data_IF_595319179230
#
_entry.id   IF_595319179230
#
_cell.length_a   1.000
_cell.length_b   1.000
_cell.length_c   1.000
_cell.angle_alpha   90.00
_cell.angle_beta   90.00
_cell.angle_gamma   90.00
#
_symmetry.space_group_name_H-M   'P 1'
#
loop_
_entity.id
_entity.type
_entity.pdbx_description
1 polymer ?
#
# COMPACT_ATOMS: atom_id res chain seq x y z
N UNK A 1 5.97 8.38 -13.94
CA UNK A 1 6.02 7.00 -12.72
C UNK A 1 7.68 6.34 -12.80
N UNK A 2 8.17 6.12 -11.21
CA UNK A 2 9.61 5.62 -11.69
C UNK A 2 9.02 4.26 -11.09
N UNK A 3 10.18 3.24 -11.34
CA UNK A 3 9.90 1.78 -11.25
C UNK A 3 10.46 1.47 -9.69
N UNK A 4 10.17 0.80 -8.94
CA UNK A 4 10.19 0.40 -7.42
C UNK A 4 11.70 0.40 -6.96
N UNK A 5 12.23 -0.69 -7.89
CA UNK A 5 13.98 -0.76 -7.37
C UNK A 5 14.72 0.56 -7.54
N UNK A 6 14.53 0.42 -8.58
CA UNK A 6 15.29 2.15 -9.05
C UNK A 6 15.11 3.02 -8.24
N UNK A 7 14.23 3.60 -7.72
CA UNK A 7 13.56 4.34 -6.88
C UNK A 7 14.13 4.53 -5.01
N UNK A 8 14.56 2.98 -5.06
CA UNK A 8 15.03 2.62 -3.43
C UNK A 8 16.29 2.48 -3.98
N UNK A 9 17.15 2.29 -4.84
CA UNK A 9 18.94 2.50 -5.08
C UNK A 9 18.81 3.83 -4.74
N UNK A 10 18.22 5.31 -5.66
CA UNK A 10 18.16 6.40 -5.45
C UNK A 10 17.72 6.96 -4.30
N UNK A 11 17.17 6.84 -3.28
CA UNK A 11 16.21 6.83 -1.99
C UNK A 11 16.77 6.53 -0.83
N UNK A 12 18.08 5.18 -1.00
CA UNK A 12 18.21 4.68 0.24
C UNK A 12 18.82 5.78 1.20
N UNK A 13 18.90 5.48 2.67
CA UNK A 13 18.87 6.70 3.96
C UNK A 13 20.34 6.52 3.71
N UNK A 14 21.34 7.66 3.90
CA UNK A 14 22.48 7.68 4.56
C UNK A 14 22.81 6.83 5.74
N UNK A 15 24.26 5.92 5.80
CA UNK A 15 24.49 5.22 6.84
C UNK A 15 24.49 5.48 8.16
N UNK A 16 23.94 5.52 9.03
CA UNK A 16 23.80 5.58 10.61
C UNK A 16 22.58 6.34 11.30
N UNK A 17 21.52 6.29 10.87
CA UNK A 17 20.66 6.32 12.06
C UNK A 17 19.92 4.82 12.23
N UNK A 18 19.35 4.44 13.71
CA UNK A 18 19.04 3.35 13.93
C UNK A 18 17.10 3.24 13.30
N UNK A 19 16.75 3.75 12.54
CA UNK A 19 15.33 4.01 11.93
C UNK A 19 15.43 3.44 10.14
N UNK A 20 16.80 3.31 9.66
CA UNK A 20 17.39 2.33 8.29
C UNK A 20 15.90 0.85 8.78
N UNK A 21 15.68 0.68 10.19
CA UNK A 21 14.72 -0.67 10.14
C UNK A 21 13.60 -0.31 9.37
N UNK A 22 12.91 0.72 9.96
CA UNK A 22 11.38 0.80 9.24
C UNK A 22 11.09 1.38 8.12
N UNK A 23 12.25 1.86 7.33
CA UNK A 23 12.79 1.97 5.92
C UNK A 23 12.76 0.82 4.99
N UNK A 24 13.55 -0.03 5.53
CA UNK A 24 13.98 -1.38 5.38
C UNK A 24 12.71 -2.31 4.98
N UNK A 25 12.59 -2.55 6.40
CA UNK A 25 11.44 -3.11 7.03
C UNK A 25 10.01 -2.86 5.60
N UNK A 26 9.45 -1.28 5.23
CA UNK A 26 8.99 -1.33 4.29
C UNK A 26 9.06 -1.81 3.14
N UNK A 27 10.53 -1.38 2.58
CA UNK A 27 10.73 -1.75 1.45
C UNK A 27 10.95 -3.37 1.47
N UNK A 28 11.12 -4.17 2.28
CA UNK A 28 11.33 -5.86 1.88
C UNK A 28 10.06 -6.18 2.11
N UNK A 29 9.01 -5.70 2.70
CA UNK A 29 7.63 -5.97 3.03
C UNK A 29 6.53 -6.23 1.22
N UNK A 30 7.38 -4.84 0.53
CA UNK A 30 6.65 -4.52 -0.48
C UNK A 30 7.51 -5.96 -1.47
N UNK A 31 8.63 -5.75 -1.49
CA UNK A 31 9.28 -6.84 -1.97
C UNK A 31 8.88 -8.44 -1.70
N UNK A 32 8.49 -8.50 -0.47
CA UNK A 32 8.12 -10.09 -0.27
C UNK A 32 6.81 -10.04 -0.63
N UNK A 33 5.37 -9.16 -0.39
CA UNK A 33 4.34 -9.40 -1.29
C UNK A 33 4.76 -9.29 -2.66
N UNK A 34 5.54 -8.49 -3.93
CA UNK A 34 5.84 -9.11 -4.72
C UNK A 34 6.25 -10.62 -5.28
N UNK A 35 7.24 -11.04 -4.57
CA UNK A 35 7.67 -12.18 -4.29
C UNK A 35 6.48 -13.30 -4.44
N UNK A 36 5.70 -13.30 -4.04
CA UNK A 36 5.30 -14.02 -2.75
C UNK A 36 3.69 -14.09 -3.74
N UNK A 37 3.59 -13.08 -5.00
CA UNK A 37 2.24 -13.55 -5.90
C UNK A 37 3.02 -14.18 -7.13
N UNK A 38 4.60 -13.78 -7.37
CA UNK A 38 5.25 -13.93 -8.87
C UNK A 38 5.13 -15.93 -8.45
N UNK A 39 5.75 -16.38 -7.54
CA UNK A 39 6.14 -17.26 -7.14
C UNK A 39 5.01 -18.23 -7.25
N UNK A 40 3.53 -18.05 -7.05
CA UNK A 40 2.64 -18.84 -7.01
C UNK A 40 1.71 -18.71 -8.80
N UNK A 41 2.80 -18.75 -9.51
CA UNK A 41 2.86 -18.49 -10.73
C UNK A 41 1.98 -17.03 -11.65
N UNK A 42 1.29 -16.63 -10.82
CA UNK A 42 0.49 -14.73 -10.51
C UNK A 42 0.95 -13.53 -10.73
N UNK A 43 1.91 -12.95 -11.84
CA UNK A 43 2.47 -12.27 -12.10
C UNK A 43 2.09 -11.15 -12.20
N UNK A 44 2.38 -9.81 -10.88
CA UNK A 44 1.96 -8.55 -11.18
C UNK A 44 2.77 -8.17 -12.72
N UNK A 45 1.71 -7.06 -13.14
CA UNK A 45 2.38 -6.06 -14.06
C UNK A 45 3.66 -6.80 -14.61
N UNK A 46 4.63 -6.91 -15.27
CA UNK A 46 5.86 -6.52 -16.04
C UNK A 46 6.64 -5.11 -15.28
N UNK A 47 5.94 -3.76 -15.40
CA UNK A 47 5.75 -2.79 -15.31
C UNK A 47 5.55 -2.19 -13.76
N UNK A 48 5.25 -3.10 -12.64
CA UNK A 48 4.63 -2.94 -11.54
C UNK A 48 5.93 -3.90 -10.42
N UNK A 49 5.78 -2.97 -9.70
CA UNK A 49 5.74 -1.85 -8.93
C UNK A 49 6.31 -0.82 -9.57
N UNK A 50 5.14 -0.20 -9.72
CA UNK A 50 6.18 1.45 -9.63
C UNK A 50 5.73 2.27 -8.71
N UNK A 51 6.97 2.90 -7.95
CA UNK A 51 6.28 4.34 -6.78
C UNK A 51 5.25 5.78 -8.28
N UNK A 52 4.60 6.05 -7.50
CA UNK A 52 3.03 7.02 -7.60
C UNK A 52 3.05 8.34 -6.81
N UNK A 53 4.04 8.14 -6.23
CA UNK A 53 3.88 9.48 -5.45
C UNK A 53 5.05 9.17 -3.57
N UNK A 54 5.05 10.11 -3.32
CA UNK A 54 6.06 9.72 -1.71
C UNK A 54 5.50 10.67 -0.61
N UNK A 55 5.72 10.51 0.37
CA UNK A 55 5.13 11.08 0.86
C UNK A 55 6.29 11.05 2.70
N UNK A 56 6.83 11.58 3.48
CA UNK A 56 7.60 11.78 4.13
C UNK A 56 6.48 10.48 5.88
N UNK A 57 7.39 10.12 6.83
CA UNK A 57 6.70 9.41 8.17
C UNK A 57 7.57 10.61 9.32
N UNK A 58 7.14 10.34 10.48
CA UNK A 58 8.20 10.98 11.44
C UNK A 58 7.79 9.56 12.44
N UNK A 59 9.11 9.05 12.47
CA UNK A 59 9.18 7.71 13.38
C UNK A 59 9.08 7.88 15.34
N UNK A 60 8.73 7.00 15.99
CA UNK A 60 8.88 6.94 16.99
C UNK A 60 10.35 7.95 17.99
N UNK A 61 10.45 8.22 19.25
CA UNK A 61 11.72 8.23 19.58
C UNK A 61 12.85 7.49 19.54
N UNK A 62 14.28 7.48 19.05
CA UNK A 62 14.70 8.61 18.81
C UNK A 62 14.29 8.96 16.98
N UNK A 63 12.98 10.54 17.09
CA UNK A 63 12.58 11.06 15.62
C UNK A 63 13.26 11.02 15.15
N UNK A 64 13.22 10.23 14.08
CA UNK A 64 13.31 10.64 12.29
C UNK A 64 12.36 11.05 11.19
N UNK A 65 12.73 11.80 10.21
CA UNK A 65 11.60 11.70 9.24
C UNK A 65 12.30 10.72 8.23
N UNK A 66 10.98 9.97 7.34
CA UNK A 66 11.82 9.04 7.06
C UNK A 66 10.84 9.64 5.75
N UNK A 67 11.82 9.27 4.25
CA UNK A 67 10.58 9.72 3.04
C UNK A 67 10.55 7.99 2.55
N UNK A 68 9.45 7.65 2.53
CA UNK A 68 8.55 6.56 1.46
C UNK A 68 7.65 6.76 0.25
N UNK A 69 7.93 5.69 -0.38
CA UNK A 69 7.21 5.75 -1.99
C UNK A 69 5.87 5.20 -1.57
N UNK A 70 4.62 5.70 -1.98
CA UNK A 70 3.21 4.66 -2.59
C UNK A 70 3.83 4.14 -3.74
N UNK A 71 3.27 3.20 -3.50
CA UNK A 71 4.00 1.94 -4.31
C UNK A 71 2.23 1.63 -4.99
N UNK A 72 2.51 1.68 -6.51
CA UNK A 72 1.05 1.08 -7.16
C UNK A 72 1.90 -0.62 -7.77
N UNK A 73 0.69 -1.34 -7.22
CA UNK A 73 0.69 -2.96 -7.44
C UNK A 73 -0.28 -3.22 -8.52
N UNK A 74 -0.34 -3.97 -10.12
CA UNK A 74 -1.19 -4.73 -10.52
C UNK A 74 -1.48 -5.78 -11.00
N UNK A 75 -2.19 -6.28 -10.53
CA UNK A 75 -2.78 -7.59 -10.91
C UNK A 75 -3.97 -7.85 -11.84
N UNK A 76 -3.81 -8.43 -13.15
CA UNK A 76 -4.95 -8.35 -13.98
C UNK A 76 -5.17 -6.60 -14.21
N UNK A 77 -6.71 -6.40 -14.37
CA UNK A 77 -7.22 -5.39 -14.53
C UNK A 77 -6.92 -4.74 -12.53
N UNK A 78 -7.05 -5.25 -11.98
CA UNK A 78 -6.98 -4.72 -10.59
C UNK A 78 -5.66 -3.89 -10.17
N UNK A 79 -5.76 -2.57 -10.09
CA UNK A 79 -5.44 -1.52 -9.57
C UNK A 79 -4.75 -1.53 -8.21
N UNK A 80 -3.78 -1.87 -7.20
CA UNK A 80 -3.42 -1.39 -6.03
C UNK A 80 -2.58 0.33 -5.77
N UNK A 81 -2.87 1.26 -4.84
CA UNK A 81 -1.73 2.07 -4.58
C UNK A 81 -1.92 1.69 -3.12
N UNK A 82 -0.46 1.19 -2.41
CA UNK A 82 -0.19 1.12 -1.12
C UNK A 82 0.39 1.76 -0.45
N UNK A 83 0.76 2.20 0.70
CA UNK A 83 1.58 3.13 1.47
C UNK A 83 1.63 2.47 2.87
N UNK A 84 2.48 2.77 3.75
CA UNK A 84 2.56 2.32 5.23
C UNK A 84 2.61 3.26 6.19
N UNK A 85 2.41 3.46 6.88
CA UNK A 85 2.55 4.52 8.25
C UNK A 85 2.59 3.94 9.50
N UNK A 86 3.43 4.59 10.63
CA UNK A 86 3.51 4.25 11.72
C UNK A 86 2.13 5.47 12.64
N UNK A 87 1.51 5.17 13.41
CA UNK A 87 0.39 5.96 14.27
C UNK A 87 1.28 6.46 15.23
N UNK A 88 0.46 7.38 15.89
CA UNK A 88 1.18 8.01 17.00
C UNK A 88 1.34 6.70 18.10
N UNK A 89 0.81 5.81 18.47
CA UNK A 89 1.22 5.01 19.18
C UNK A 89 1.98 4.00 18.91
N UNK A 90 2.45 4.18 17.96
CA UNK A 90 3.74 3.62 17.43
C UNK A 90 3.33 1.95 16.64
N UNK A 91 1.92 2.01 16.45
CA UNK A 91 1.73 1.05 15.52
C UNK A 91 1.60 1.34 13.85
N UNK A 92 1.88 -0.27 13.47
CA UNK A 92 1.30 -0.19 11.76
C UNK A 92 0.32 0.06 11.64
N UNK A 93 0.09 1.08 10.42
CA UNK A 93 -1.14 1.08 9.54
C UNK A 93 -1.10 1.26 7.93
N UNK A 94 -1.13 -0.02 7.51
CA UNK A 94 -1.08 0.27 5.55
C UNK A 94 -2.26 0.85 5.76
N UNK A 95 -2.46 1.92 4.32
CA UNK A 95 -3.20 2.55 3.74
C UNK A 95 -3.47 1.68 2.11
N UNK A 96 -4.31 1.31 1.84
CA UNK A 96 -4.69 0.88 0.10
C UNK A 96 -5.95 1.50 -0.49
N UNK A 97 -5.66 2.14 -1.85
CA UNK A 97 -6.32 2.30 -2.82
C UNK A 97 -6.83 1.07 -3.50
N UNK A 98 -8.37 0.72 -4.23
CA UNK A 98 -8.19 -0.26 -5.07
C UNK A 98 -8.97 -0.06 -5.88
N UNK A 99 -8.82 -0.02 -7.41
CA UNK A 99 -9.52 0.22 -8.37
C UNK A 99 -9.39 -1.18 -8.48
N UNK A 100 -10.73 -1.63 -9.40
CA UNK A 100 -11.10 -3.22 -10.06
C UNK A 100 -12.20 -2.40 -10.90
N UNK A 101 -12.45 -3.54 -12.33
CA UNK A 101 -13.40 -3.19 -13.29
C UNK A 101 -14.42 -3.58 -13.08
N UNK A 102 -14.81 -4.61 -11.80
CA UNK A 102 -16.00 -5.11 -11.53
C UNK A 102 -15.98 -4.50 -10.26
N UNK A 103 -17.47 -4.40 -9.26
CA UNK A 103 -17.96 -4.42 -8.02
C UNK A 103 -17.63 -5.67 -7.28
N UNK A 104 -16.77 -5.67 -5.90
CA UNK A 104 -16.58 -6.77 -5.18
C UNK A 104 -17.71 -6.99 -4.41
N UNK A 105 -18.11 -8.74 -5.21
CA UNK A 105 -19.30 -9.12 -3.97
C UNK A 105 -19.43 -9.99 -2.84
N UNK A 106 -17.87 -10.56 -2.59
CA UNK A 106 -17.73 -11.06 -1.46
C UNK A 106 -17.78 -10.48 -0.28
N UNK A 107 -17.65 -11.11 0.92
CA UNK A 107 -17.76 -10.66 2.43
C UNK A 107 -16.13 -10.17 2.48
N UNK A 108 -15.77 -9.02 3.47
CA UNK A 108 -14.69 -8.56 4.09
C UNK A 108 -13.81 -8.97 5.22
N UNK A 109 -14.77 -10.06 5.57
CA UNK A 109 -13.95 -11.15 7.06
C UNK A 109 -13.62 -9.81 7.55
N UNK A 110 -14.07 -8.86 8.06
CA UNK A 110 -13.90 -8.00 9.26
C UNK A 110 -12.07 -7.33 8.91
N UNK A 111 -11.75 -7.51 7.41
CA UNK A 111 -10.69 -6.94 7.08
C UNK A 111 -10.07 -5.38 7.40
N UNK A 112 -11.24 -4.74 7.23
CA UNK A 112 -11.12 -3.10 7.35
C UNK A 112 -12.69 -2.91 7.72
N UNK A 113 -13.05 -1.81 7.98
CA UNK A 113 -13.93 -0.73 8.30
C UNK A 113 -14.29 -0.38 7.21
N UNK A 114 -16.02 -0.91 6.18
CA UNK A 114 -16.21 -0.71 5.00
C UNK A 114 -16.72 0.69 4.58
N UNK A 115 -17.55 2.01 5.83
CA UNK A 115 -17.39 2.73 6.28
C UNK A 115 -16.56 4.00 5.96
N UNK A 116 -15.12 3.72 6.42
CA UNK A 116 -14.40 5.04 6.54
C UNK A 116 -13.97 5.41 5.77
N UNK A 117 -14.51 6.52 5.33
CA UNK A 117 -13.78 7.88 4.33
C UNK A 117 -12.39 8.52 4.84
N UNK A 118 -12.07 8.18 4.25
CA UNK A 118 -10.35 8.89 3.74
C UNK A 118 -10.39 10.42 2.70
N UNK A 119 -11.45 10.29 2.45
CA UNK A 119 -11.36 11.90 1.47
C UNK A 119 -11.14 13.02 2.06
N UNK A 120 -11.88 12.96 3.56
CA UNK A 120 -12.04 14.18 3.95
C UNK A 120 -10.52 14.65 4.55
N UNK A 121 -9.67 13.68 5.15
CA UNK A 121 -8.61 13.71 5.75
C UNK A 121 -7.29 13.63 4.76
N UNK A 122 -7.44 13.48 3.75
CA UNK A 122 -6.64 13.12 2.74
C UNK A 122 -5.38 12.23 2.97
N UNK A 123 -4.95 11.91 1.65
CA UNK A 123 -3.96 10.56 1.82
C UNK A 123 -2.32 10.58 1.73
N UNK A 124 -1.75 11.30 2.42
CA UNK A 124 -0.57 11.75 1.30
C UNK A 124 0.18 10.90 1.03
N UNK A 125 1.43 11.02 0.43
CA UNK A 125 1.52 10.23 -1.42
C UNK A 125 0.85 9.60 -1.99
N UNK A 126 -0.61 9.92 -1.83
CA UNK A 126 -1.43 9.35 -2.89
C UNK A 126 -2.23 10.73 -4.07
N UNK A 127 -1.67 10.46 -4.91
CA UNK A 127 -2.70 11.83 -6.06
C UNK A 127 -3.73 11.41 -5.43
N UNK A 128 -4.46 12.72 -5.58
CA UNK A 128 -6.07 12.87 -5.53
C UNK A 128 -6.94 12.17 -6.28
N UNK A 129 -6.43 12.05 -7.83
CA UNK A 129 -6.84 10.33 -8.29
C UNK A 129 -6.99 9.22 -7.69
N UNK A 130 -6.06 8.70 -6.80
CA UNK A 130 -6.37 7.33 -5.80
C UNK A 130 -6.49 7.48 -5.24
N UNK A 131 -7.14 8.74 -4.16
CA UNK A 131 -7.87 8.96 -3.01
C UNK A 131 -9.62 8.36 -3.24
N UNK A 132 -9.96 6.98 -2.95
CA UNK A 132 -11.54 7.01 -3.36
C UNK A 132 -11.91 7.15 -2.23
N UNK A 133 -13.52 7.24 -1.98
CA UNK A 133 -14.30 6.89 -1.13
C UNK A 133 -14.40 5.84 -0.41
N UNK A 134 -15.32 5.09 1.07
CA UNK A 134 -15.28 3.94 1.33
C UNK A 134 -15.52 2.83 0.84
N UNK A 135 -15.42 1.81 0.87
CA UNK A 135 -15.50 0.44 0.13
C UNK A 135 -17.69 0.40 0.04
N UNK A 136 -18.24 0.99 1.43
CA UNK A 136 -19.85 0.80 1.31
C UNK A 136 -20.52 2.01 0.32
N UNK A 137 -19.70 2.63 -0.49
CA UNK A 137 -20.00 3.49 -1.72
C UNK A 137 -19.79 2.81 -2.67
N UNK A 138 -18.83 2.09 -2.60
CA UNK A 138 -18.00 1.74 -3.96
C UNK A 138 -16.95 0.57 -3.25
N UNK A 139 -18.04 -1.04 -4.21
CA UNK A 139 -17.07 -2.04 -4.16
C UNK A 139 -15.59 -2.48 -4.99
N UNK A 140 -15.68 -1.31 -5.70
CA UNK A 140 -14.99 -1.64 -7.02
C UNK A 140 -13.93 -0.55 -7.10
N UNK A 141 -14.47 0.60 -6.74
CA UNK A 141 -13.25 1.91 -6.18
C UNK A 141 -13.21 2.48 -4.82
N UNK A 142 -12.40 2.51 -4.09
CA UNK A 142 -11.94 2.39 -3.05
C UNK A 142 -11.03 2.52 -2.24
N UNK A 143 -10.68 3.59 -0.72
CA UNK A 143 -9.96 3.60 0.03
C UNK A 143 -9.86 2.67 1.24
N UNK A 144 -9.32 2.17 1.85
CA UNK A 144 -9.10 1.59 3.53
C UNK A 144 -8.01 1.13 3.81
N UNK A 145 -8.12 1.46 5.09
CA UNK A 145 -6.76 0.74 6.04
C UNK A 145 -7.10 -0.46 6.18
N UNK A 146 -6.09 -1.18 6.93
CA UNK A 146 -5.98 -2.32 6.88
C UNK A 146 -4.65 -2.06 8.07
N UNK A 147 -4.22 -3.30 9.07
CA UNK A 147 -3.51 -3.42 9.88
C UNK A 147 -1.65 -3.56 9.76
N UNK A 148 -1.70 -4.81 8.78
CA UNK A 148 -0.15 -5.03 8.65
C UNK A 148 -0.71 -5.51 6.81
N UNK A 149 1.00 -6.52 6.76
CA UNK A 149 0.96 -6.73 5.01
C UNK A 149 0.68 -7.62 4.78
N UNK A 150 0.30 -8.22 5.81
CA UNK A 150 -0.70 -9.43 5.42
C UNK A 150 -1.87 -9.57 5.19
N UNK A 151 -2.43 -8.42 5.62
CA UNK A 151 -4.10 -8.12 5.40
C UNK A 151 -3.96 -7.24 4.15
N UNK A 152 -2.76 -6.39 3.44
CA UNK A 152 -2.97 -6.22 2.61
C UNK A 152 -2.69 -7.52 1.05
N UNK A 153 -1.97 -8.52 1.73
CA UNK A 153 -1.72 -9.31 1.03
C UNK A 153 -2.92 -10.41 0.67
N UNK A 154 -3.77 -10.25 2.10
CA UNK A 154 -5.16 -10.65 1.96
C UNK A 154 -6.30 -9.82 0.94
N UNK A 155 -6.30 -8.88 0.97
CA UNK A 155 -7.06 -7.97 0.48
C UNK A 155 -6.72 -8.12 -1.08
N UNK A 156 -5.18 -8.32 -1.48
CA UNK A 156 -4.83 -8.51 -3.03
C UNK A 156 -5.23 -9.67 -3.56
N UNK A 157 -5.78 -10.87 -2.53
CA UNK A 157 -5.66 -12.04 -3.16
C UNK A 157 -7.61 -12.45 -3.17
N UNK A 158 -8.49 -11.33 -2.41
CA UNK A 158 -9.44 -11.36 -2.07
C UNK A 158 -10.31 -10.90 -3.48
N UNK A 159 -9.62 -9.63 -3.72
CA UNK A 159 -9.88 -9.07 -5.08
C UNK A 159 -9.76 -9.48 -5.97
N UNK A 160 -8.69 -10.17 -6.07
CA UNK A 160 -8.20 -11.07 -7.45
C UNK A 160 -9.12 -12.18 -7.78
N UNK A 161 -9.74 -13.04 -6.58
CA UNK A 161 -10.18 -14.47 -6.53
C UNK A 161 -11.96 -13.93 -6.60
N UNK A 162 -12.78 -12.70 -7.17
CA UNK A 162 -13.89 -12.27 -7.82
C UNK A 162 -14.05 -12.03 -9.22
N UNK A 163 -14.20 -13.17 -9.46
CA UNK A 163 -14.76 -13.21 -11.08
C UNK A 163 -15.23 -11.77 -11.80
#
# INVERSE_FOLDING_TARGET
>A
MIGFIPWVNDNNPQTGSGWQKGWWDYIEDIQRLVAKFYARGRHFDANDPVVVGTYTIRTPPPEAELVLPAVRLRVGETVFIVKWQLTATGDEEWTASVQRPVAFTGDLYGLFDPSRDLRAVGVSGFGTEFTFGPFAERSDQFTCVVDDVWDVATLVRMMRSDP
#
